data_IF_769471402099
#
_entry.id   IF_769471402099
#
_cell.length_a   1.000
_cell.length_b   1.000
_cell.length_c   1.000
_cell.angle_alpha   90.00
_cell.angle_beta   90.00
_cell.angle_gamma   90.00
#
_symmetry.space_group_name_H-M   'P 1'
#
loop_
_entity.id
_entity.type
_entity.pdbx_description
1 polymer ?
#
# COMPACT_ATOMS: atom_id res chain seq x y z
N UNK A 1 -26.26 -49.20 14.94
CA UNK A 1 -25.20 -49.06 15.06
C UNK A 1 -23.98 -47.62 14.68
N UNK A 2 -23.94 -46.64 15.81
CA UNK A 2 -23.39 -46.04 16.22
C UNK A 2 -22.10 -45.33 15.70
N UNK A 3 -22.69 -44.24 14.79
CA UNK A 3 -20.81 -43.54 14.40
C UNK A 3 -20.82 -42.24 15.17
N UNK A 4 -19.04 -42.20 15.49
CA UNK A 4 -18.86 -41.54 16.57
C UNK A 4 -18.31 -40.19 15.38
N UNK A 5 -19.45 -39.02 15.71
CA UNK A 5 -18.49 -38.18 14.99
C UNK A 5 -17.65 -37.10 15.95
N UNK A 6 -16.02 -37.14 14.83
CA UNK A 6 -15.19 -36.04 15.42
C UNK A 6 -15.13 -34.94 15.25
N UNK A 7 -15.67 -34.16 16.46
CA UNK A 7 -15.30 -32.54 15.27
C UNK A 7 -13.53 -32.51 14.97
N UNK A 8 -13.70 -31.63 14.18
CA UNK A 8 -12.41 -31.59 13.07
C UNK A 8 -12.19 -30.15 13.70
N UNK A 9 -11.91 -29.58 15.17
CA UNK A 9 -11.73 -28.21 15.29
C UNK A 9 -10.11 -28.13 13.78
N UNK A 10 -10.73 -27.49 13.40
CA UNK A 10 -9.60 -26.73 12.09
C UNK A 10 -9.52 -25.17 13.04
N UNK A 11 -8.60 -25.58 13.92
CA UNK A 11 -7.89 -24.22 14.14
C UNK A 11 -7.59 -23.45 12.98
N UNK A 12 -8.49 -22.49 12.36
CA UNK A 12 -8.47 -21.28 11.67
C UNK A 12 -7.26 -20.21 12.22
N UNK A 13 -5.99 -21.00 11.65
CA UNK A 13 -5.04 -19.85 12.39
C UNK A 13 -5.53 -18.89 11.55
N UNK A 14 -4.80 -17.28 12.22
CA UNK A 14 -5.21 -15.88 11.75
C UNK A 14 -4.84 -15.92 10.54
N UNK A 15 -5.41 -16.00 9.50
CA UNK A 15 -4.87 -15.56 8.22
C UNK A 15 -4.62 -14.37 7.88
N UNK A 16 -3.50 -13.74 9.29
CA UNK A 16 -2.91 -12.29 8.83
C UNK A 16 -1.99 -12.46 7.78
N UNK A 17 -1.87 -12.49 6.33
CA UNK A 17 -1.11 -12.01 5.88
C UNK A 17 -0.71 -10.72 6.28
N UNK A 18 0.47 -10.32 6.01
CA UNK A 18 1.15 -8.79 6.13
C UNK A 18 -0.22 -8.08 5.45
N UNK A 19 -0.44 -7.32 6.25
CA UNK A 19 -1.32 -6.15 5.69
C UNK A 19 -0.31 -5.26 5.66
N UNK A 20 -0.20 -4.81 4.54
CA UNK A 20 0.86 -3.69 4.00
C UNK A 20 0.30 -2.61 4.80
N UNK A 21 1.26 -1.90 5.28
CA UNK A 21 -0.04 -0.74 6.29
C UNK A 21 -0.10 -0.05 4.74
N UNK A 22 -0.91 1.06 4.77
CA UNK A 22 -1.31 1.76 3.98
C UNK A 22 -0.02 2.83 3.57
N UNK A 23 0.67 3.04 4.52
CA UNK A 23 2.49 3.65 4.22
C UNK A 23 2.98 2.63 3.64
N UNK A 24 3.27 1.20 3.33
CA UNK A 24 4.04 0.76 2.97
C UNK A 24 3.45 0.75 1.35
N UNK A 25 2.24 0.23 0.97
CA UNK A 25 1.46 0.66 -0.28
C UNK A 25 1.93 1.95 -0.82
N UNK A 26 2.05 2.68 -0.17
CA UNK A 26 2.28 3.81 -0.93
C UNK A 26 3.87 4.56 -1.05
N UNK A 27 4.74 3.78 -0.16
CA UNK A 27 6.22 4.11 -0.58
C UNK A 27 6.16 3.12 -2.06
N UNK A 28 5.93 1.75 -1.89
CA UNK A 28 5.80 1.26 -3.25
C UNK A 28 5.34 1.68 -4.15
N UNK A 29 4.19 2.32 -4.12
CA UNK A 29 3.30 2.90 -5.39
C UNK A 29 4.42 4.15 -5.51
N UNK A 30 5.03 4.90 -5.08
CA UNK A 30 5.71 6.06 -5.50
C UNK A 30 7.47 5.60 -6.30
N UNK A 31 7.69 4.59 -5.13
CA UNK A 31 9.50 3.39 -5.95
C UNK A 31 8.94 3.61 -7.54
N UNK A 32 7.61 2.58 -7.66
CA UNK A 32 7.21 2.50 -8.86
C UNK A 32 7.44 3.13 -10.10
N UNK A 33 6.51 4.87 -9.69
CA UNK A 33 6.77 5.93 -10.40
C UNK A 33 7.38 6.18 -10.74
N UNK A 34 8.27 6.53 -9.85
CA UNK A 34 9.42 7.42 -9.93
C UNK A 34 10.91 6.57 -10.78
N UNK A 35 11.07 5.66 -9.98
CA UNK A 35 12.35 4.70 -10.09
C UNK A 35 11.91 3.78 -11.60
N UNK A 36 10.50 3.37 -11.55
CA UNK A 36 10.33 2.16 -12.79
C UNK A 36 9.60 2.59 -13.77
N UNK A 37 9.17 4.26 -13.75
CA UNK A 37 8.60 5.28 -14.15
C UNK A 37 7.11 4.24 -15.03
N UNK A 38 6.46 3.78 -13.63
CA UNK A 38 5.40 3.26 -14.48
C UNK A 38 4.21 4.03 -14.05
N UNK A 39 3.22 3.92 -15.03
CA UNK A 39 1.83 4.98 -14.88
C UNK A 39 1.24 4.63 -13.63
N UNK A 40 0.65 5.18 -13.21
CA UNK A 40 -0.63 5.13 -11.88
C UNK A 40 -1.86 4.16 -12.53
N UNK A 41 -2.22 3.65 -13.40
CA UNK A 41 -2.94 2.99 -14.19
C UNK A 41 -2.34 1.72 -13.94
N UNK A 42 -1.03 1.30 -14.30
CA UNK A 42 -0.19 -0.01 -13.80
C UNK A 42 -0.03 -0.02 -12.55
N UNK A 43 0.74 0.74 -11.58
CA UNK A 43 0.59 0.43 -10.29
C UNK A 43 -0.67 0.59 -9.57
N UNK A 44 -1.56 1.04 -9.94
CA UNK A 44 -3.29 0.42 -9.43
C UNK A 44 -3.73 -0.86 -9.99
N UNK A 45 -3.20 -1.52 -10.77
CA UNK A 45 -3.34 -2.78 -11.24
C UNK A 45 -2.59 -3.35 -10.33
N UNK A 46 -1.04 -3.36 -10.31
CA UNK A 46 0.03 -4.00 -9.71
C UNK A 46 -0.18 -4.08 -8.51
N UNK A 47 -0.84 -3.01 -7.26
CA UNK A 47 -0.92 -2.54 -6.05
C UNK A 47 -2.58 -3.73 -5.76
N UNK A 48 -3.49 -3.98 -6.55
CA UNK A 48 -4.57 -3.95 -6.36
C UNK A 48 -5.50 -3.03 -6.17
N UNK A 49 -5.13 -2.24 -5.96
CA UNK A 49 -6.02 -1.10 -5.35
C UNK A 49 -6.65 -0.07 -6.38
N UNK A 50 -8.42 0.63 -6.04
CA UNK A 50 -8.69 1.45 -7.25
C UNK A 50 -7.47 2.47 -7.62
N UNK A 51 -7.86 2.77 -8.75
CA UNK A 51 -7.17 4.23 -9.47
C UNK A 51 -7.50 5.41 -8.84
N UNK A 52 -8.31 5.56 -8.31
CA UNK A 52 -9.05 6.92 -7.43
C UNK A 52 -8.57 7.11 -5.80
N UNK A 53 -7.59 5.87 -5.63
CA UNK A 53 -7.48 5.38 -3.99
C UNK A 53 -5.68 6.35 -4.79
N UNK A 54 -5.09 5.60 -5.65
CA UNK A 54 -3.77 5.35 -5.84
C UNK A 54 -3.28 7.19 -6.29
N UNK A 55 -4.66 7.52 -7.09
CA UNK A 55 -4.62 8.92 -7.45
C UNK A 55 -4.60 10.30 -6.34
N UNK A 56 -5.32 9.73 -5.35
CA UNK A 56 -5.49 10.70 -4.16
C UNK A 56 -4.39 10.66 -3.15
N UNK A 57 -3.74 9.60 -3.39
CA UNK A 57 -2.22 9.41 -2.61
C UNK A 57 -1.31 9.99 -2.98
N UNK A 58 -1.36 9.69 -4.72
CA UNK A 58 -0.17 10.36 -5.06
C UNK A 58 -0.01 11.94 -4.89
N UNK A 59 -1.68 12.63 -5.04
CA UNK A 59 -1.46 13.47 -4.68
C UNK A 59 -1.54 14.52 -3.16
N UNK A 60 -1.43 13.38 -2.57
CA UNK A 60 -1.21 13.53 -0.87
C UNK A 60 0.23 13.12 -0.34
N UNK A 61 1.63 12.64 -1.22
CA UNK A 61 2.57 12.45 -1.45
C UNK A 61 3.29 13.79 -1.91
N UNK A 62 2.77 14.24 -2.85
CA UNK A 62 3.70 15.21 -4.20
C UNK A 62 3.30 16.35 -2.82
N UNK A 63 2.22 16.86 -2.35
CA UNK A 63 2.49 17.82 -1.70
C UNK A 63 3.39 17.94 -0.48
N UNK A 64 3.01 16.68 0.43
CA UNK A 64 4.44 16.08 1.31
C UNK A 64 5.74 16.38 0.97
N UNK A 65 6.04 16.34 -0.06
CA UNK A 65 7.08 16.19 -0.94
C UNK A 65 7.67 17.93 -0.80
N UNK A 66 6.73 18.25 -1.55
CA UNK A 66 6.70 19.87 -2.04
C UNK A 66 7.02 20.81 -0.34
N UNK A 67 6.38 20.19 0.71
CA UNK A 67 6.35 20.82 1.93
C UNK A 67 8.03 20.68 2.37
N UNK A 68 8.54 19.24 2.04
CA UNK A 68 9.68 19.02 2.91
C UNK A 68 10.71 19.83 1.72
N UNK A 69 10.29 19.46 0.31
CA UNK A 69 11.57 20.38 -0.23
C UNK A 69 11.38 21.82 0.09
N UNK A 70 10.55 22.71 0.91
CA UNK A 70 10.32 24.06 0.77
C UNK A 70 10.55 24.33 2.02
N UNK A 71 10.73 23.40 3.02
CA UNK A 71 11.24 23.53 4.31
C UNK A 71 13.38 23.07 4.04
N UNK A 72 13.64 22.47 3.44
CA UNK A 72 14.66 22.43 2.69
C UNK A 72 15.66 23.43 2.00
N UNK A 73 14.94 24.29 1.46
CA UNK A 73 15.02 25.29 0.76
C UNK A 73 14.78 26.53 1.46
N UNK A 74 14.09 26.82 2.84
CA UNK A 74 14.01 27.60 3.56
C UNK A 74 15.14 27.59 4.83
N UNK A 75 15.75 26.25 4.93
CA UNK A 75 17.20 26.45 5.97
C UNK A 75 18.96 26.69 5.07
N UNK A 76 18.44 27.05 3.77
CA UNK A 76 20.02 27.55 3.46
C UNK A 76 20.06 29.17 3.58
N UNK A 77 19.20 29.47 4.30
CA UNK A 77 19.64 31.10 4.98
C UNK A 77 20.25 31.54 6.57
#
# INVERSE_FOLDING_TARGET
MSVPQRPLTTTSGPVGGPVLRAQDVHAMAWHMHYDEHLSWEQIAVELEEPLAAVARMAAAYERFTDEKAAQVQGTLF
#
